data_IF_204445784575
#
_entry.id   IF_204445784575
#
_cell.length_a   1.000
_cell.length_b   1.000
_cell.length_c   1.000
_cell.angle_alpha   90.00
_cell.angle_beta   90.00
_cell.angle_gamma   90.00
#
_symmetry.space_group_name_H-M   'P 1'
#
loop_
_entity.id
_entity.type
_entity.pdbx_description
1 polymer ?
#
# COMPACT_ATOMS: atom_id res chain seq x y z
N UNK A 1 4.46 -17.68 50.97
CA UNK A 1 5.03 -16.10 51.05
C UNK A 1 5.54 -16.02 49.72
N UNK A 2 4.77 -14.48 49.58
CA UNK A 2 5.46 -13.79 47.97
C UNK A 2 5.85 -14.28 47.40
N UNK A 3 5.55 -13.56 45.63
CA UNK A 3 5.16 -12.44 45.29
C UNK A 3 4.26 -12.69 44.25
N UNK A 4 3.38 -12.04 44.02
CA UNK A 4 2.72 -11.34 42.83
C UNK A 4 3.65 -9.96 42.23
N UNK A 5 4.15 -10.12 41.10
CA UNK A 5 3.75 -8.84 39.78
C UNK A 5 4.65 -9.22 38.97
N UNK A 6 3.76 -9.44 37.48
CA UNK A 6 3.44 -8.02 36.75
C UNK A 6 2.52 -8.02 35.90
N UNK A 7 1.26 -8.03 35.33
CA UNK A 7 1.06 -7.86 33.86
C UNK A 7 1.49 -6.83 33.35
N UNK A 8 2.41 -6.81 31.92
CA UNK A 8 2.59 -5.62 31.85
C UNK A 8 1.77 -5.45 29.98
N UNK A 9 0.17 -4.85 30.22
CA UNK A 9 -0.29 -4.84 29.11
C UNK A 9 0.82 -3.36 28.46
N UNK A 10 0.99 -3.97 26.76
CA UNK A 10 1.30 -3.03 26.25
C UNK A 10 0.34 -3.13 25.31
N UNK A 11 -0.08 -1.94 25.41
CA UNK A 11 -1.73 -1.46 24.40
C UNK A 11 -0.67 -0.86 23.36
N UNK A 12 -0.29 -1.39 21.86
CA UNK A 12 0.26 -0.97 21.02
C UNK A 12 -1.03 -0.28 20.26
N UNK A 13 -1.40 0.78 20.11
CA UNK A 13 -2.16 1.48 19.39
C UNK A 13 -2.77 0.99 17.50
N UNK A 14 -4.15 0.58 17.59
CA UNK A 14 -4.77 0.60 16.52
C UNK A 14 -5.03 2.24 16.22
N UNK A 15 -4.51 2.21 14.78
CA UNK A 15 -4.66 3.32 14.16
C UNK A 15 -6.05 3.93 13.91
N UNK A 16 -6.72 3.98 14.79
CA UNK A 16 -8.11 4.56 14.18
C UNK A 16 -8.18 5.76 13.14
N UNK A 17 -8.37 5.64 12.16
CA UNK A 17 -8.46 6.59 11.12
C UNK A 17 -9.66 6.53 10.93
N UNK A 18 -10.62 7.34 10.56
CA UNK A 18 -12.00 7.64 10.33
C UNK A 18 -12.93 7.80 9.71
N UNK A 19 -13.22 6.39 9.76
CA UNK A 19 -14.44 5.92 8.29
C UNK A 19 -15.57 6.30 8.95
N UNK A 20 -16.23 7.17 8.78
CA UNK A 20 -17.77 7.61 9.04
C UNK A 20 -19.12 6.20 8.16
N UNK A 21 -18.85 5.64 9.57
CA UNK A 21 -20.14 4.62 9.79
C UNK A 21 -21.44 5.25 9.07
N UNK A 22 -21.96 5.23 7.91
CA UNK A 22 -23.33 5.25 7.54
C UNK A 22 -24.57 4.69 7.82
N UNK A 23 -25.04 5.17 8.53
CA UNK A 23 -26.34 4.33 9.02
C UNK A 23 -26.98 3.52 8.24
N UNK A 24 -27.17 1.98 8.72
CA UNK A 24 -27.89 1.24 7.57
C UNK A 24 -29.60 1.24 7.67
N UNK A 25 -29.46 2.04 6.63
CA UNK A 25 -31.56 2.19 6.29
C UNK A 25 -31.63 0.66 5.67
N UNK A 26 -32.33 -0.09 6.48
CA UNK A 26 -32.86 -2.00 6.29
C UNK A 26 -33.88 -1.69 4.85
N UNK A 27 -33.94 -0.68 3.92
CA UNK A 27 -34.12 -1.34 2.19
C UNK A 27 -32.96 -1.01 1.87
N UNK A 28 -31.98 -1.00 2.22
CA UNK A 28 -30.58 -0.44 0.70
C UNK A 28 -30.36 -1.87 0.63
N UNK A 29 -30.51 -2.86 -0.59
CA UNK A 29 -29.84 -3.37 -1.48
C UNK A 29 -28.65 -3.99 -0.84
N UNK A 30 -27.60 -4.80 -0.26
CA UNK A 30 -26.43 -5.38 0.47
C UNK A 30 -25.37 -5.08 -0.61
N UNK A 31 -25.71 -5.11 -1.97
CA UNK A 31 -24.91 -4.74 -3.34
C UNK A 31 -24.45 -3.06 -2.71
N UNK A 32 -24.91 -2.67 -2.48
CA UNK A 32 -25.03 -1.04 -2.52
C UNK A 32 -24.08 -0.63 -1.37
N UNK A 33 -23.51 -1.39 -0.68
CA UNK A 33 -22.72 -0.72 0.63
C UNK A 33 -20.89 -1.04 -0.14
N UNK A 34 -20.69 0.76 0.38
CA UNK A 34 -19.28 0.52 -0.08
C UNK A 34 -18.12 -0.24 0.67
N UNK A 35 -17.35 -0.57 -0.06
CA UNK A 35 -16.09 -1.46 0.12
C UNK A 35 -14.99 -0.80 -0.46
N UNK A 36 -13.63 -1.22 0.32
CA UNK A 36 -12.62 -0.93 -0.34
C UNK A 36 -11.76 -2.11 -0.77
N UNK A 37 -11.92 -2.25 -2.63
CA UNK A 37 -11.76 -3.63 -3.55
C UNK A 37 -10.17 -3.47 -3.36
N UNK A 38 -9.41 -2.45 -3.26
CA UNK A 38 -7.98 -3.10 -3.81
C UNK A 38 -7.16 -1.19 -3.28
N UNK A 39 -5.89 -1.61 -2.51
CA UNK A 39 -5.28 -0.88 -2.49
C UNK A 39 -3.72 -0.55 -3.55
N UNK A 40 -3.56 -0.18 -3.69
CA UNK A 40 -2.71 0.57 -5.06
C UNK A 40 -1.38 1.31 -4.65
N UNK A 41 -0.69 0.89 -4.28
CA UNK A 41 0.60 1.84 -4.23
C UNK A 41 1.63 1.87 -5.06
N UNK A 42 2.26 2.98 -5.43
CA UNK A 42 2.55 3.20 -6.46
C UNK A 42 3.67 4.50 -6.15
N UNK A 43 5.12 4.29 -6.57
CA UNK A 43 6.47 4.96 -6.36
C UNK A 43 7.01 5.06 -7.61
N UNK A 44 6.96 6.36 -8.42
CA UNK A 44 7.47 7.04 -9.75
C UNK A 44 8.51 7.61 -9.39
N UNK A 45 9.91 6.89 -9.76
CA UNK A 45 11.31 8.02 -9.61
C UNK A 45 11.74 8.78 -10.41
N UNK A 46 10.90 8.12 -11.70
CA UNK A 46 11.18 9.47 -12.89
C UNK A 46 12.92 8.49 -13.43
N UNK A 47 13.84 8.07 -13.25
CA UNK A 47 14.90 7.82 -13.95
C UNK A 47 14.80 6.03 -13.47
N UNK A 48 15.86 5.55 -14.32
CA UNK A 48 16.58 4.00 -13.91
C UNK A 48 17.68 3.66 -13.39
N UNK A 49 17.73 2.60 -12.50
CA UNK A 49 19.15 2.39 -11.47
C UNK A 49 18.47 2.35 -10.30
N UNK A 50 19.68 2.49 -10.00
CA UNK A 50 19.95 2.03 -8.03
C UNK A 50 18.76 2.79 -7.79
N UNK A 51 17.99 4.00 -7.51
CA UNK A 51 17.02 4.59 -6.51
C UNK A 51 15.89 3.52 -7.34
N UNK A 52 15.23 3.38 -8.00
CA UNK A 52 14.09 2.59 -8.50
C UNK A 52 14.21 1.13 -7.76
N UNK A 53 15.64 0.26 -7.57
CA UNK A 53 15.90 -0.88 -7.17
C UNK A 53 15.35 -0.83 -5.50
N UNK A 54 16.21 0.44 -4.93
CA UNK A 54 15.61 0.65 -3.39
C UNK A 54 14.24 1.16 -2.97
N UNK A 55 13.92 1.51 -4.09
CA UNK A 55 12.29 2.05 -3.84
C UNK A 55 11.54 0.94 -4.44
N UNK A 56 12.07 -0.63 -4.53
CA UNK A 56 11.24 -1.81 -4.64
C UNK A 56 11.98 -2.18 -3.63
N UNK A 57 12.97 -2.07 -2.69
CA UNK A 57 13.23 -3.01 -1.57
C UNK A 57 12.40 -2.24 -0.41
N UNK A 58 12.11 -1.39 -0.58
CA UNK A 58 11.26 -0.37 0.23
C UNK A 58 9.76 -0.89 0.51
N UNK A 59 9.04 -0.82 -0.44
CA UNK A 59 7.89 -1.15 -1.51
C UNK A 59 7.66 -2.90 -0.76
N UNK A 60 8.59 -3.59 -0.79
CA UNK A 60 8.08 -5.45 -0.62
C UNK A 60 8.64 -5.36 1.13
N UNK A 61 9.43 -4.68 1.77
CA UNK A 61 9.59 -4.48 3.47
C UNK A 61 7.93 -4.35 4.04
N UNK A 62 7.43 -3.33 3.22
CA UNK A 62 6.33 -2.29 3.74
C UNK A 62 4.94 -3.16 3.44
N UNK A 63 4.93 -3.99 2.61
CA UNK A 63 3.78 -4.77 1.77
C UNK A 63 4.10 -6.67 1.89
N UNK A 64 5.26 -6.85 2.19
CA UNK A 64 5.40 -8.09 2.17
C UNK A 64 5.26 -8.59 0.94
N UNK A 65 5.07 -8.08 -0.12
CA UNK A 65 4.44 -8.71 -1.45
C UNK A 65 5.66 -8.30 -2.56
N UNK A 66 6.13 -9.15 -3.48
CA UNK A 66 6.75 -8.82 -4.71
C UNK A 66 6.18 -7.85 -5.84
N UNK A 67 7.02 -6.49 -5.72
CA UNK A 67 6.51 -5.40 -6.41
C UNK A 67 6.83 -5.76 -8.05
N UNK A 68 5.77 -5.12 -8.76
CA UNK A 68 6.36 -4.94 -10.36
C UNK A 68 6.77 -3.89 -11.05
N UNK A 69 7.77 -3.97 -11.53
CA UNK A 69 8.23 -2.83 -12.10
C UNK A 69 7.23 -2.45 -13.33
N UNK A 70 6.92 -0.87 -13.46
CA UNK A 70 6.50 -0.44 -14.38
C UNK A 70 7.28 -0.11 -15.48
N UNK A 71 6.74 0.10 -17.03
CA UNK A 71 7.89 0.09 -17.80
C UNK A 71 7.19 1.47 -18.56
N UNK A 72 8.26 2.42 -19.49
CA UNK A 72 7.63 3.64 -19.80
C UNK A 72 6.97 3.37 -21.19
N UNK A 73 6.07 3.43 -21.79
CA UNK A 73 5.12 3.16 -23.12
C UNK A 73 5.79 4.60 -24.12
N UNK A 74 6.33 5.70 -24.02
CA UNK A 74 6.38 6.44 -24.73
C UNK A 74 7.75 7.03 -24.35
N UNK A 75 9.10 7.64 -25.61
CA UNK A 75 10.09 8.41 -24.94
C UNK A 75 9.90 9.43 -24.88
N UNK A 76 10.25 9.98 -23.44
CA UNK A 76 10.12 11.58 -23.32
C UNK A 76 11.43 11.89 -23.41
N UNK A 77 11.84 13.29 -24.19
CA UNK A 77 13.24 13.63 -23.79
C UNK A 77 13.58 14.78 -23.47
N UNK A 78 12.59 15.28 -22.41
CA UNK A 78 12.80 15.92 -21.43
C UNK A 78 13.35 15.90 -20.45
N UNK A 79 12.36 14.63 -20.23
CA UNK A 79 12.77 13.72 -18.99
C UNK A 79 13.60 12.99 -19.27
N UNK A 80 14.38 12.57 -20.00
CA UNK A 80 15.40 11.79 -20.53
C UNK A 80 14.90 9.91 -20.65
N UNK A 81 13.54 9.80 -20.26
CA UNK A 81 12.89 8.84 -20.53
C UNK A 81 13.18 8.45 -21.92
N UNK A 82 13.38 6.85 -21.94
CA UNK A 82 13.58 6.13 -23.27
C UNK A 82 12.20 4.97 -23.26
N UNK A 83 11.47 4.60 -24.02
CA UNK A 83 10.81 3.59 -24.67
C UNK A 83 11.13 2.35 -23.65
N UNK A 84 10.24 1.58 -22.82
CA UNK A 84 10.44 0.37 -22.34
C UNK A 84 11.15 0.52 -21.03
N UNK A 85 11.93 1.59 -21.21
CA UNK A 85 12.63 2.11 -19.75
C UNK A 85 11.79 1.78 -18.30
N UNK A 86 12.47 0.96 -17.42
CA UNK A 86 11.39 0.90 -16.39
C UNK A 86 11.85 2.48 -15.25
N UNK A 87 10.51 3.05 -15.08
CA UNK A 87 10.29 3.74 -14.18
C UNK A 87 9.83 4.34 -12.98
N UNK A 88 9.27 3.15 -12.90
CA UNK A 88 8.20 3.28 -11.49
C UNK A 88 8.18 1.52 -10.90
N UNK A 89 7.96 1.66 -9.74
CA UNK A 89 7.55 0.29 -9.07
C UNK A 89 6.00 0.38 -8.55
N UNK A 90 5.61 -0.37 -8.69
CA UNK A 90 3.76 -0.57 -7.85
C UNK A 90 3.42 -2.19 -7.38
N UNK A 91 2.70 -2.03 -6.29
CA UNK A 91 2.36 -3.25 -5.57
C UNK A 91 0.65 -2.66 -5.96
N UNK A 92 0.35 -3.58 -5.44
CA UNK A 92 -1.24 -3.86 -5.01
C UNK A 92 -1.85 -4.64 -4.50
N UNK A 93 -2.20 -4.06 -2.78
CA UNK A 93 -2.62 -4.88 -2.04
C UNK A 93 -4.16 -5.22 -2.27
N UNK A 94 -4.75 -6.28 -1.93
CA UNK A 94 -5.89 -6.92 -1.56
C UNK A 94 -6.21 -7.26 -0.59
N UNK A 95 -7.26 -7.71 0.04
CA UNK A 95 -7.91 -8.41 1.39
C UNK A 95 -7.62 -7.74 2.16
N UNK A 96 -6.91 -9.33 2.89
CA UNK A 96 -6.98 -8.59 4.77
C UNK A 96 -5.34 -7.82 4.72
N UNK A 97 -4.37 -7.73 3.89
CA UNK A 97 -3.74 -7.16 3.75
C UNK A 97 -2.80 -5.74 3.43
N UNK A 98 -4.59 -5.32 2.91
CA UNK A 98 -4.84 -3.71 2.58
C UNK A 98 -5.07 -3.02 3.89
#
# INVERSE_FOLDING_TARGET
>A
MTGRKAASATTTKTGTTAGRVIKKDKTKNQMRDLRIRKLCLNICVGESGDRLTRASKVLEQLTGQTPVFSKARYTVRSFGIRRNEKIGVFCTVRGEKA
#
